data_IF_977702536066
#
_entry.id   IF_977702536066
#
_cell.length_a   1.000
_cell.length_b   1.000
_cell.length_c   1.000
_cell.angle_alpha   90.00
_cell.angle_beta   90.00
_cell.angle_gamma   90.00
#
_symmetry.space_group_name_H-M   'P 1'
#
loop_
_entity.id
_entity.type
_entity.pdbx_description
1 polymer ?
#
# COMPACT_ATOMS: atom_id res chain seq x y z
N UNK A 1 -9.80 -10.60 18.61
CA UNK A 1 -9.89 -9.63 17.56
C UNK A 1 -8.86 -8.88 16.82
N UNK A 2 -7.95 -8.64 18.47
CA UNK A 2 -6.74 -7.75 18.36
C UNK A 2 -6.12 -8.03 16.75
N UNK A 3 -5.84 -9.19 16.57
CA UNK A 3 -4.86 -9.93 15.08
C UNK A 3 -5.37 -9.18 13.58
N UNK A 4 -6.97 -8.97 13.58
CA UNK A 4 -7.52 -8.92 12.27
C UNK A 4 -7.66 -7.57 12.09
N UNK A 5 -7.10 -6.58 13.26
CA UNK A 5 -7.22 -5.27 12.89
C UNK A 5 -5.45 -4.54 12.79
N UNK A 6 -4.92 -5.38 12.98
CA UNK A 6 -3.17 -5.02 12.52
C UNK A 6 -2.10 -4.92 10.76
N UNK A 7 -3.45 -5.76 10.26
CA UNK A 7 -3.04 -5.74 8.61
C UNK A 7 -4.05 -3.80 8.19
N UNK A 8 -4.67 -3.72 8.61
CA UNK A 8 -5.23 -2.07 8.56
C UNK A 8 -4.21 -1.15 8.92
N UNK A 9 -3.92 -1.03 10.42
CA UNK A 9 -2.76 -0.39 10.63
C UNK A 9 -1.46 -0.54 9.98
N UNK A 10 -1.36 -1.18 9.72
CA UNK A 10 0.46 -1.59 8.97
C UNK A 10 -0.04 -1.11 7.64
N UNK A 11 -1.35 -1.47 6.92
CA UNK A 11 -1.30 -0.53 5.56
C UNK A 11 -1.57 1.15 5.69
N UNK A 12 -2.10 1.37 6.36
CA UNK A 12 -2.54 2.89 7.46
C UNK A 12 -1.20 3.60 7.12
N UNK A 13 -0.19 3.07 8.40
CA UNK A 13 0.99 3.20 8.30
C UNK A 13 1.98 3.41 6.71
N UNK A 14 1.89 2.25 6.30
CA UNK A 14 3.13 2.91 4.74
C UNK A 14 2.73 3.34 3.81
N UNK A 15 1.24 3.48 3.81
CA UNK A 15 0.44 4.52 2.34
C UNK A 15 0.42 5.72 3.01
N UNK A 16 0.52 5.87 4.15
CA UNK A 16 0.18 7.56 4.56
C UNK A 16 1.11 8.39 4.06
N UNK A 17 2.73 7.93 3.98
CA UNK A 17 3.66 9.04 3.18
C UNK A 17 3.82 8.93 1.54
N UNK A 18 2.93 7.42 1.56
CA UNK A 18 3.20 6.86 0.01
C UNK A 18 2.36 8.24 -0.84
N UNK A 19 1.07 7.96 -0.27
CA UNK A 19 0.16 9.02 -0.88
C UNK A 19 0.58 10.43 -0.71
N UNK A 20 0.82 11.15 0.52
CA UNK A 20 1.56 12.33 0.61
C UNK A 20 2.17 12.65 -0.07
N UNK A 21 3.46 11.73 -0.42
CA UNK A 21 4.29 11.94 -1.12
C UNK A 21 3.67 12.06 -3.26
N UNK A 22 2.68 11.02 -2.97
CA UNK A 22 1.98 11.63 -4.90
C UNK A 22 1.14 12.62 -4.90
N UNK A 23 0.37 12.96 -3.86
CA UNK A 23 0.05 14.17 -3.85
C UNK A 23 0.43 15.41 -3.87
N UNK A 24 1.64 15.24 -3.00
CA UNK A 24 2.43 16.93 -2.73
C UNK A 24 3.86 16.86 -3.50
N UNK A 25 4.43 15.51 -3.90
CA UNK A 25 5.47 15.64 -4.43
C UNK A 25 5.50 14.33 -5.79
N UNK A 26 4.86 14.62 -6.59
CA UNK A 26 5.04 13.71 -7.69
C UNK A 26 6.06 13.48 -8.73
N UNK A 27 6.73 14.68 -8.64
CA UNK A 27 8.63 14.39 -9.12
C UNK A 27 9.07 13.58 -8.96
N UNK A 28 9.05 13.00 -7.47
CA UNK A 28 9.78 11.99 -7.04
C UNK A 28 9.36 10.58 -7.33
N UNK A 29 8.18 10.53 -7.57
CA UNK A 29 7.41 9.40 -8.13
C UNK A 29 8.08 8.91 -9.56
N UNK A 30 7.67 10.01 -9.90
CA UNK A 30 8.28 9.89 -11.72
C UNK A 30 9.09 11.91 -12.31
N UNK A 31 10.27 11.33 -11.76
CA UNK A 31 11.66 12.44 -12.55
C UNK A 31 10.76 12.88 -13.93
N UNK A 32 10.73 14.06 -14.35
CA UNK A 32 10.79 14.52 -15.70
C UNK A 32 9.30 14.40 -15.96
N UNK A 33 8.21 13.96 -15.46
CA UNK A 33 7.00 13.86 -15.97
C UNK A 33 6.10 15.33 -16.14
N UNK A 34 5.54 14.95 -17.27
CA UNK A 34 4.36 15.55 -17.75
C UNK A 34 3.13 16.44 -17.03
N UNK A 35 2.69 17.75 -16.90
CA UNK A 35 1.43 18.30 -16.30
C UNK A 35 0.72 17.88 -16.23
N UNK A 36 0.08 16.73 -17.23
CA UNK A 36 -0.75 15.64 -17.36
C UNK A 36 -0.35 14.58 -16.47
N UNK A 37 0.76 13.94 -16.25
CA UNK A 37 1.10 13.26 -15.68
C UNK A 37 1.25 13.27 -14.10
N UNK A 38 1.75 14.40 -13.51
CA UNK A 38 1.46 14.78 -11.97
C UNK A 38 0.05 14.62 -12.46
N UNK A 39 -0.98 15.03 -12.79
CA UNK A 39 -2.55 15.28 -12.14
C UNK A 39 -3.00 13.79 -11.78
N UNK A 40 -2.32 12.31 -12.67
CA UNK A 40 -2.78 11.40 -12.39
C UNK A 40 -2.08 10.73 -11.17
N UNK A 41 -0.80 11.36 -11.12
CA UNK A 41 0.17 10.96 -9.96
C UNK A 41 -0.42 11.41 -8.59
N UNK A 42 -0.91 12.64 -8.58
CA UNK A 42 -2.11 13.13 -7.59
C UNK A 42 -3.33 12.28 -7.27
N UNK A 43 -3.89 12.24 -8.10
CA UNK A 43 -5.69 11.37 -8.54
C UNK A 43 -4.96 9.95 -7.93
N UNK A 44 -3.87 9.08 -7.95
CA UNK A 44 -3.09 7.67 -7.42
C UNK A 44 -3.29 7.99 -6.21
N UNK A 45 -2.84 9.15 -5.54
CA UNK A 45 -2.21 9.83 -4.36
C UNK A 45 -3.59 9.88 -3.34
N UNK A 46 -4.46 10.43 -4.08
CA UNK A 46 -5.90 10.90 -3.37
C UNK A 46 -6.75 9.44 -3.42
N UNK A 47 -6.41 8.34 -4.15
CA UNK A 47 -6.75 6.82 -4.06
C UNK A 47 -6.35 6.30 -2.96
N UNK A 48 -4.69 6.24 -2.82
CA UNK A 48 -3.84 5.89 -1.85
C UNK A 48 -4.86 6.11 -0.17
N UNK A 49 -4.88 7.47 -0.42
CA UNK A 49 -5.24 8.22 1.08
C UNK A 49 -6.50 7.84 1.24
N UNK A 50 -7.67 7.31 0.12
CA UNK A 50 -8.96 6.79 0.56
C UNK A 50 -8.76 5.32 1.14
N UNK A 51 -7.77 4.76 0.65
CA UNK A 51 -7.65 3.33 1.46
C UNK A 51 -7.38 3.78 2.69
N UNK A 52 -6.22 4.12 3.20
CA UNK A 52 -5.79 4.94 4.88
C UNK A 52 -7.51 5.01 5.49
N UNK A 53 -7.86 5.81 4.84
CA UNK A 53 -9.01 6.68 5.63
C UNK A 53 -10.40 5.22 5.78
N UNK A 54 -10.18 4.63 4.76
CA UNK A 54 -11.40 2.87 5.20
C UNK A 54 -10.40 2.11 6.22
N UNK A 55 -8.91 2.11 6.08
CA UNK A 55 -8.16 1.33 7.50
C UNK A 55 -8.11 2.29 8.93
N UNK A 56 -8.50 3.60 8.60
CA UNK A 56 -8.14 4.11 10.30
C UNK A 56 -10.23 3.84 10.74
N UNK A 57 -10.86 4.34 9.82
CA UNK A 57 -12.30 3.43 10.01
C UNK A 57 -12.44 2.24 10.46
N UNK A 58 -11.84 1.39 9.92
CA UNK A 58 -11.74 0.03 10.59
C UNK A 58 -11.05 -0.15 12.09
N UNK A 59 -10.03 0.70 12.23
CA UNK A 59 -8.95 0.63 13.59
C UNK A 59 -10.27 1.61 14.17
N UNK A 60 -10.77 2.42 14.37
CA UNK A 60 -11.49 3.83 15.13
C UNK A 60 -12.85 2.79 15.47
N UNK A 61 -13.53 1.88 14.45
CA UNK A 61 -14.85 1.61 15.24
C UNK A 61 -14.38 0.29 16.54
N UNK A 62 -15.24 1.20 18.01
CA UNK A 62 -15.31 0.66 18.51
C UNK A 62 -16.11 -0.72 18.68
N UNK A 63 -17.13 -1.61 18.14
CA UNK A 63 -17.53 -2.45 18.17
C UNK A 63 -16.57 -3.93 17.59
N UNK A 64 -17.24 -4.54 17.71
CA UNK A 64 -17.10 -6.13 16.81
C UNK A 64 -16.97 -5.62 14.93
N UNK A 65 -16.00 -5.08 14.45
CA UNK A 65 -16.35 -5.09 13.12
C UNK A 65 -16.78 -6.38 12.56
N UNK A 66 -17.52 -6.61 11.55
CA UNK A 66 -18.09 -7.44 11.03
C UNK A 66 -16.73 -8.70 10.25
N UNK A 67 -16.80 -9.98 10.93
CA UNK A 67 -15.58 -10.80 10.61
C UNK A 67 -15.17 -10.81 9.05
N UNK A 68 -16.98 -11.47 8.14
CA UNK A 68 -16.81 -11.10 6.65
C UNK A 68 -16.46 -9.92 5.76
N UNK A 69 -16.88 -9.07 6.44
CA UNK A 69 -16.66 -7.49 6.08
C UNK A 69 -15.10 -7.17 6.67
N UNK A 70 -14.28 -7.78 7.18
CA UNK A 70 -13.06 -7.73 7.17
C UNK A 70 -12.39 -8.16 6.25
N UNK A 71 -12.51 -9.60 5.99
CA UNK A 71 -12.23 -10.70 5.14
C UNK A 71 -12.04 -10.11 3.78
N UNK A 72 -13.12 -9.50 3.61
CA UNK A 72 -13.77 -8.75 1.98
C UNK A 72 -12.78 -7.31 1.65
N UNK A 73 -12.92 -6.86 2.77
CA UNK A 73 -11.57 -5.23 2.86
C UNK A 73 -10.08 -5.89 2.71
N UNK A 74 -9.84 -6.86 3.27
CA UNK A 74 -8.61 -7.39 3.12
C UNK A 74 -8.11 -8.01 2.11
N UNK A 75 -9.11 -8.83 1.36
CA UNK A 75 -9.11 -9.19 0.13
C UNK A 75 -8.74 -8.21 -1.01
N UNK A 76 -9.48 -7.00 -0.75
CA UNK A 76 -9.40 -6.28 -1.17
C UNK A 76 -8.32 -5.27 -1.42
N UNK A 77 -7.68 -4.85 -0.27
CA UNK A 77 -6.85 -4.02 0.39
C UNK A 77 -5.16 -5.00 0.34
N UNK A 78 -5.57 -6.33 0.07
CA UNK A 78 -4.25 -7.23 0.06
C UNK A 78 -4.26 -7.49 -1.78
N UNK A 79 -5.46 -7.12 -2.66
CA UNK A 79 -4.80 -7.27 -4.14
C UNK A 79 -4.19 -5.93 -4.62
N UNK A 80 -4.60 -4.69 -4.00
CA UNK A 80 -3.95 -3.43 -4.07
C UNK A 80 -2.32 -3.68 -3.91
N UNK A 81 -1.67 -4.72 -3.41
CA UNK A 81 -0.10 -4.95 -2.55
C UNK A 81 0.06 -5.64 -3.87
N UNK A 82 -0.50 -5.98 -5.00
CA UNK A 82 -0.12 -7.30 -6.19
C UNK A 82 0.78 -5.97 -6.58
N UNK A 83 0.09 -4.62 -6.75
CA UNK A 83 0.63 -3.44 -7.98
C UNK A 83 1.81 -2.78 -7.81
N UNK A 84 2.30 -2.72 -6.03
CA UNK A 84 3.31 -2.01 -5.76
C UNK A 84 4.29 -2.79 -5.88
N UNK A 85 4.41 -4.20 -5.74
CA UNK A 85 5.29 -5.35 -5.53
C UNK A 85 5.28 -5.49 -6.99
N UNK A 86 4.88 -5.64 -8.11
CA UNK A 86 4.94 -5.60 -9.41
C UNK A 86 6.04 -4.52 -10.08
N UNK A 87 5.30 -3.64 -9.72
CA UNK A 87 6.07 -2.23 -9.68
C UNK A 87 7.51 -2.70 -9.67
N UNK A 88 7.97 -3.05 -8.40
CA UNK A 88 9.07 -2.65 -7.56
C UNK A 88 10.33 -3.83 -8.31
N UNK A 89 9.32 -5.07 -8.25
CA UNK A 89 10.02 -5.80 -9.22
C UNK A 89 10.22 -5.82 -10.50
N UNK A 90 9.62 -5.16 -11.25
CA UNK A 90 10.24 -4.57 -12.39
C UNK A 90 10.94 -3.70 -12.79
N UNK A 91 11.24 -2.60 -11.61
CA UNK A 91 12.28 -1.47 -11.55
C UNK A 91 13.80 -2.39 -11.05
N UNK A 92 13.70 -3.59 -10.35
CA UNK A 92 14.96 -3.88 -9.73
C UNK A 92 15.47 -4.90 -11.04
N UNK A 93 14.49 -5.97 -11.95
CA UNK A 93 15.04 -6.63 -12.95
C UNK A 93 15.40 -5.31 -14.19
N UNK A 94 15.14 -4.24 -14.47
CA UNK A 94 15.31 -3.18 -15.96
C UNK A 94 16.39 -2.56 -15.16
N UNK A 95 17.31 -2.62 -14.25
CA UNK A 95 18.65 -2.17 -14.07
C UNK A 95 17.98 -0.60 -13.39
N UNK A 96 17.05 0.03 -13.20
CA UNK A 96 16.65 1.08 -13.09
C UNK A 96 16.73 1.05 -11.35
N UNK A 97 17.04 0.47 -10.78
CA UNK A 97 17.48 0.61 -9.23
C UNK A 97 18.83 0.43 -9.27
N UNK A 98 19.52 0.44 -10.32
CA UNK A 98 21.89 0.62 -10.05
C UNK A 98 21.88 2.33 -10.38
N UNK A 99 22.66 2.99 -9.45
CA UNK A 99 23.92 3.70 -9.96
C UNK A 99 23.54 4.99 -10.25
N UNK A 100 21.88 5.40 -10.25
CA UNK A 100 21.62 7.00 -10.95
C UNK A 100 20.49 7.61 -9.64
N UNK A 101 21.08 8.99 -9.68
CA UNK A 101 20.45 9.71 -8.69
C UNK A 101 19.32 9.73 -8.45
N UNK A 102 18.41 8.92 -9.58
CA UNK A 102 16.81 8.60 -9.37
C UNK A 102 16.58 7.09 -8.53
N UNK A 103 17.33 6.62 -7.76
CA UNK A 103 17.12 5.71 -7.39
C UNK A 103 16.69 6.22 -5.30
N UNK A 104 17.29 7.20 -5.16
CA UNK A 104 17.63 8.36 -4.09
C UNK A 104 16.14 8.65 -3.71
N UNK A 105 15.54 9.35 -4.67
CA UNK A 105 13.99 10.03 -5.19
C UNK A 105 12.72 9.63 -3.82
N UNK A 106 12.55 8.29 -3.44
CA UNK A 106 11.86 7.19 -2.57
C UNK A 106 12.41 6.47 -1.42
N UNK A 107 12.14 6.71 -0.22
CA UNK A 107 12.57 6.04 0.81
C UNK A 107 12.46 4.75 0.42
N UNK A 108 14.09 4.09 1.29
CA UNK A 108 14.36 2.71 1.16
C UNK A 108 14.86 1.80 -0.61
N UNK A 109 14.03 3.08 -1.70
CA UNK A 109 14.46 1.96 -3.15
C UNK A 109 13.48 0.35 -3.64
N UNK A 110 13.86 0.51 -4.56
CA UNK A 110 13.12 -0.82 -5.44
C UNK A 110 12.94 -2.48 -4.13
N UNK A 111 13.38 -2.57 -3.28
CA UNK A 111 14.32 -3.85 -2.99
C UNK A 111 13.26 -3.74 -1.25
N UNK A 112 13.27 -2.56 -1.06
CA UNK A 112 12.80 -2.38 0.19
C UNK A 112 10.82 -2.30 0.19
N UNK A 113 10.86 -1.47 -1.23
CA UNK A 113 9.36 -1.15 -1.76
C UNK A 113 8.60 -2.40 -1.74
N UNK A 114 9.77 -3.39 -2.38
CA UNK A 114 9.14 -5.30 -2.49
C UNK A 114 9.09 -5.74 -1.35
N UNK A 115 9.29 -5.81 0.00
CA UNK A 115 9.74 -6.63 1.03
C UNK A 115 8.42 -5.63 1.48
N UNK A 116 8.59 -4.70 2.10
CA UNK A 116 7.32 -4.09 2.82
C UNK A 116 5.85 -4.15 1.35
N UNK A 117 5.51 -4.35 0.84
CA UNK A 117 4.73 -4.66 -0.07
C UNK A 117 4.33 -5.85 -0.04
N UNK A 118 5.81 -6.70 -0.28
CA UNK A 118 4.96 -8.38 0.30
C UNK A 118 4.79 -8.70 1.63
N UNK A 119 5.11 -8.30 2.45
CA UNK A 119 4.92 -8.15 4.31
C UNK A 119 3.76 -7.31 4.13
N UNK A 120 3.10 -7.04 3.61
CA UNK A 120 1.54 -5.88 4.04
C UNK A 120 0.93 -7.19 3.01
N UNK A 121 1.05 -7.58 2.07
CA UNK A 121 0.25 -8.38 0.81
C UNK A 121 -0.03 -10.15 2.25
N UNK A 122 0.79 -10.21 2.51
CA UNK A 122 1.32 -11.72 3.30
C UNK A 122 0.24 -11.55 4.42
N UNK A 123 0.55 -10.36 5.30
CA UNK A 123 -0.61 -10.17 6.37
C UNK A 123 -2.48 -9.86 6.05
N UNK A 124 -2.57 -9.34 4.76
CA UNK A 124 -3.99 -9.30 4.53
C UNK A 124 -4.34 -11.18 3.72
N UNK A 125 -3.78 -11.49 3.13
CA UNK A 125 -4.16 -12.85 2.70
C UNK A 125 -4.01 -13.80 4.24
N UNK A 126 -3.20 -13.57 5.07
CA UNK A 126 -3.06 -14.06 6.37
C UNK A 126 -4.52 -14.14 6.85
N UNK A 127 -5.06 -12.65 6.89
CA UNK A 127 -6.76 -12.61 7.69
C UNK A 127 -7.95 -13.44 6.73
N UNK A 128 -7.54 -13.16 5.01
CA UNK A 128 -8.13 -13.69 4.79
C UNK A 128 -8.93 -15.31 5.06
N UNK A 129 -7.62 -16.09 4.86
CA UNK A 129 -7.06 -17.31 5.52
C UNK A 129 -7.45 -17.78 6.55
N UNK A 130 -7.66 -17.27 7.71
CA UNK A 130 -7.24 -16.97 9.32
C UNK A 130 -8.98 -18.02 9.79
N UNK A 131 -8.81 -19.25 9.66
CA UNK A 131 -10.43 -19.97 10.03
C UNK A 131 -10.49 -19.15 11.66
N UNK A 132 -11.97 -18.54 11.48
CA UNK A 132 -12.63 -18.75 12.74
C UNK A 132 -13.07 -20.59 13.39
N UNK A 133 -12.82 -21.11 14.37
CA UNK A 133 -13.69 -21.90 14.89
C UNK A 133 -15.13 -21.17 15.66
N UNK A 134 -15.99 -21.84 14.93
CA UNK A 134 -17.16 -21.17 15.32
C UNK A 134 -18.02 -20.58 14.62
N UNK A 135 -17.79 -21.04 12.94
CA UNK A 135 -18.65 -20.47 11.59
C UNK A 135 -18.85 -22.27 11.35
#
# INVERSE_FOLDING_TARGET
>A
MIPLRWPFAAHALVETPAALSFILTPEKQLPGCTPAAKLILRQYGGLLLSSVLVCIFVLLEPGSFDVVACRLLAAALGSYHVWPCYRAYVRLRSGAGGDGAAAQLTLGGPAVHLAVHSVCFAMFVFVVALEIDGQ
#
